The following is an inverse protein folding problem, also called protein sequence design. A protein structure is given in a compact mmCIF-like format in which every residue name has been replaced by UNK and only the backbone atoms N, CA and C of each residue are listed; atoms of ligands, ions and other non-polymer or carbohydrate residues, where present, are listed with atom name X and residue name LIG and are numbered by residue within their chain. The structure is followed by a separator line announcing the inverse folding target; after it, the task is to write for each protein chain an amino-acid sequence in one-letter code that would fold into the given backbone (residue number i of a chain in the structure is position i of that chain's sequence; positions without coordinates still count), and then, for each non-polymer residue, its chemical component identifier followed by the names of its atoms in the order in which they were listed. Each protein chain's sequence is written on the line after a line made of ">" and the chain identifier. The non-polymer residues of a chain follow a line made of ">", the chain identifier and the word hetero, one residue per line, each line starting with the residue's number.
data_IF_782003852873
#
_entry.id   IF_782003852873
#
_cell.length_a   1.000
_cell.length_b   1.000
_cell.length_c   1.000
_cell.angle_alpha   90.00
_cell.angle_beta   90.00
_cell.angle_gamma   90.00
#
_symmetry.space_group_name_H-M   'P 1'
#
loop_
_entity.id
_entity.type
_entity.pdbx_description
1 polymer ?
#
# COMPACT_ATOMS: atom_id res chain seq x y z
N UNK A 1 13.33 32.57 -71.56
CA UNK A 1 12.10 32.98 -71.59
C UNK A 1 11.07 32.22 -70.45
N UNK A 2 10.71 32.98 -69.52
CA UNK A 2 9.26 33.49 -69.13
C UNK A 2 8.05 32.60 -69.47
N UNK A 3 6.61 32.76 -68.73
CA UNK A 3 6.70 33.86 -67.52
C UNK A 3 5.48 33.14 -66.44
N UNK A 4 4.91 33.60 -65.71
CA UNK A 4 3.98 33.18 -65.27
C UNK A 4 2.76 33.37 -65.90
N UNK A 5 1.42 33.03 -65.32
CA UNK A 5 0.21 33.55 -64.98
C UNK A 5 -0.32 32.94 -63.87
N UNK A 6 -0.89 33.41 -63.14
CA UNK A 6 -2.09 34.46 -62.89
C UNK A 6 -4.19 33.31 -63.05
N UNK A 7 -4.52 33.67 -62.48
CA UNK A 7 -5.53 34.69 -61.99
C UNK A 7 -6.64 34.76 -61.08
N UNK A 8 -7.20 35.95 -60.78
CA UNK A 8 -8.72 35.78 -60.26
C UNK A 8 -8.76 35.47 -58.63
N UNK A 9 -9.88 36.51 -58.19
CA UNK A 9 -10.33 37.29 -58.22
C UNK A 9 -11.22 37.90 -56.64
N UNK A 10 -10.73 39.06 -56.47
CA UNK A 10 -11.87 40.95 -56.32
C UNK A 10 -13.40 40.82 -55.69
N UNK A 11 -13.18 40.76 -54.62
CA UNK A 11 -14.38 41.82 -54.56
C UNK A 11 -14.90 42.42 -52.97
N UNK A 12 -14.39 44.18 -52.83
CA UNK A 12 -14.98 44.90 -51.45
C UNK A 12 -16.42 44.71 -51.14
N UNK A 13 -16.71 45.01 -49.65
CA UNK A 13 -16.22 46.39 -48.75
C UNK A 13 -17.04 45.92 -47.96
N UNK A 14 -17.64 46.34 -46.58
CA UNK A 14 -17.46 47.85 -46.47
C UNK A 14 -17.18 48.24 -45.08
N UNK A 15 -17.11 49.69 -43.96
CA UNK A 15 -16.83 49.89 -43.40
C UNK A 15 -17.57 50.26 -42.02
N UNK A 16 -17.61 49.93 -40.85
CA UNK A 16 -18.27 50.41 -39.42
C UNK A 16 -17.11 50.62 -38.10
N UNK A 17 -17.05 51.58 -37.86
CA UNK A 17 -16.19 51.91 -36.48
C UNK A 17 -17.02 52.20 -35.50
N UNK A 18 -16.82 51.87 -34.24
CA UNK A 18 -17.29 52.39 -32.85
C UNK A 18 -16.14 52.37 -32.27
N UNK A 19 -15.71 53.56 -31.72
CA UNK A 19 -14.70 53.36 -30.90
C UNK A 19 -15.18 53.51 -28.84
N UNK A 20 -14.30 53.13 -28.26
CA UNK A 20 -14.75 53.11 -26.78
C UNK A 20 -12.95 52.93 -26.12
N UNK A 21 -13.18 53.76 -25.46
CA UNK A 21 -11.48 54.15 -24.64
C UNK A 21 -11.29 52.95 -23.78
N UNK A 22 -9.56 53.28 -23.54
CA UNK A 22 -9.60 52.48 -22.29
C UNK A 22 -9.37 52.56 -20.52
N UNK A 23 -10.09 51.73 -19.77
CA UNK A 23 -10.15 52.28 -18.41
C UNK A 23 -10.35 51.24 -17.53
N UNK A 24 -9.51 50.30 -16.84
CA UNK A 24 -9.86 49.44 -16.04
C UNK A 24 -8.26 48.58 -16.49
N UNK A 25 -7.98 49.05 -14.85
CA UNK A 25 -6.44 48.36 -14.69
C UNK A 25 -6.54 47.19 -13.71
N UNK A 26 -6.57 45.90 -14.43
CA UNK A 26 -6.88 44.65 -13.38
C UNK A 26 -5.52 44.73 -12.90
N UNK A 27 -5.31 45.07 -11.27
CA UNK A 27 -4.51 44.63 -10.12
C UNK A 27 -4.00 43.16 -10.25
N UNK A 28 -2.41 43.17 -10.17
CA UNK A 28 -2.01 41.48 -9.93
C UNK A 28 -2.48 40.99 -8.41
N UNK A 29 -3.01 40.40 -8.35
CA UNK A 29 -3.34 39.48 -6.80
C UNK A 29 -2.33 39.14 -6.60
N UNK A 30 -1.36 39.65 -5.42
CA UNK A 30 -0.66 39.23 -5.23
C UNK A 30 -0.35 37.50 -4.37
N UNK A 31 0.47 36.48 -4.70
CA UNK A 31 0.38 35.77 -4.43
C UNK A 31 0.28 35.05 -2.86
N UNK A 32 -0.62 34.29 -2.39
CA UNK A 32 -0.90 34.72 -0.64
C UNK A 32 0.84 33.96 0.14
N UNK A 33 0.88 35.10 1.37
CA UNK A 33 2.27 34.82 1.61
C UNK A 33 2.33 33.04 2.59
N UNK A 34 3.45 32.81 2.83
CA UNK A 34 3.87 31.79 3.00
C UNK A 34 3.49 31.43 4.39
N UNK A 35 2.14 30.87 4.40
CA UNK A 35 2.04 30.76 5.70
C UNK A 35 2.81 29.07 6.37
N UNK A 36 3.57 29.48 7.31
CA UNK A 36 4.56 28.66 8.13
C UNK A 36 3.97 27.53 8.78
N UNK A 37 4.38 26.22 7.57
CA UNK A 37 4.07 25.21 7.63
C UNK A 37 4.40 24.70 9.11
N UNK A 38 3.41 24.19 9.56
CA UNK A 38 3.68 23.23 11.55
C UNK A 38 4.26 22.06 10.93
N UNK A 39 5.44 21.89 11.51
CA UNK A 39 6.11 20.98 11.52
C UNK A 39 4.89 19.33 11.61
N UNK A 40 5.51 19.00 10.26
CA UNK A 40 4.45 17.65 10.46
C UNK A 40 5.42 16.77 11.61
N UNK A 41 4.45 15.86 12.43
CA UNK A 41 4.98 14.76 13.42
C UNK A 41 5.95 13.67 12.36
N UNK A 42 5.81 13.39 11.31
CA UNK A 42 6.35 12.79 9.92
C UNK A 42 7.68 13.30 9.95
N UNK A 43 8.91 13.02 10.72
CA UNK A 43 9.95 12.47 10.57
C UNK A 43 10.37 11.68 9.34
N UNK A 44 10.17 12.21 8.45
CA UNK A 44 10.16 11.40 6.89
C UNK A 44 11.01 9.89 7.26
N UNK A 45 10.42 9.18 7.19
CA UNK A 45 10.91 7.46 7.32
C UNK A 45 11.94 7.55 5.96
N UNK A 46 13.11 7.17 5.40
CA UNK A 46 13.93 7.09 4.24
C UNK A 46 13.01 5.75 3.73
N UNK A 47 12.71 6.35 2.28
CA UNK A 47 11.96 5.32 1.17
C UNK A 47 12.99 4.22 0.72
N UNK A 48 14.73 4.52 0.86
CA UNK A 48 15.69 3.44 0.54
C UNK A 48 15.72 2.47 1.54
N UNK A 49 16.15 3.33 2.91
CA UNK A 49 15.83 2.63 4.36
C UNK A 49 14.55 1.31 4.50
N UNK A 50 13.33 1.89 3.91
CA UNK A 50 12.08 0.67 3.95
C UNK A 50 13.15 -0.77 2.40
N UNK A 51 13.29 -0.07 1.83
CA UNK A 51 13.39 -1.18 0.14
C UNK A 51 14.55 -2.10 0.58
N UNK A 52 15.80 -1.38 1.15
CA UNK A 52 16.92 -2.08 1.33
C UNK A 52 16.87 -3.36 2.12
N UNK A 53 17.12 -4.73 1.73
CA UNK A 53 17.08 -6.13 2.20
C UNK A 53 18.04 -5.55 3.54
N UNK A 54 17.17 -6.29 4.69
CA UNK A 54 18.10 -6.69 5.91
C UNK A 54 17.34 -7.82 6.95
N UNK A 55 17.66 -8.44 7.56
CA UNK A 55 17.69 -9.70 8.69
C UNK A 55 18.17 -9.27 10.08
N UNK A 56 17.06 -9.89 10.85
CA UNK A 56 17.87 -9.42 12.53
C UNK A 56 16.58 -9.15 13.34
N UNK A 57 16.54 -9.45 14.70
CA UNK A 57 15.46 -9.96 15.83
C UNK A 57 15.31 -8.42 15.95
N UNK A 58 14.10 -8.16 16.86
CA UNK A 58 13.10 -6.98 17.71
C UNK A 58 14.52 -5.46 17.80
N UNK A 59 15.14 -6.27 18.33
CA UNK A 59 16.53 -5.30 18.83
C UNK A 59 16.89 -4.03 17.69
N UNK A 60 16.91 -4.75 16.79
CA UNK A 60 17.69 -4.42 15.62
C UNK A 60 16.43 -3.43 14.79
N UNK A 61 15.06 -3.83 14.46
CA UNK A 61 13.88 -3.15 14.71
C UNK A 61 13.62 -2.07 14.67
N UNK A 62 14.16 -2.21 16.56
CA UNK A 62 14.08 -0.74 17.30
C UNK A 62 14.83 -0.05 16.94
N UNK A 63 16.77 -0.65 16.79
CA UNK A 63 17.91 0.62 16.01
C UNK A 63 17.12 1.46 15.41
N UNK A 64 16.38 0.41 14.06
CA UNK A 64 16.09 1.45 12.86
C UNK A 64 15.36 2.05 12.92
N UNK A 65 14.24 2.15 13.65
CA UNK A 65 13.15 2.35 14.14
C UNK A 65 11.93 2.14 13.44
N UNK A 66 11.96 1.11 12.68
CA UNK A 66 11.35 0.49 11.01
C UNK A 66 10.98 -1.07 11.43
N UNK A 67 10.03 -0.92 11.07
CA UNK A 67 9.28 -2.90 11.39
C UNK A 67 8.54 -2.88 9.92
N UNK A 68 8.59 -3.75 9.38
CA UNK A 68 8.47 -3.33 7.94
C UNK A 68 7.22 -4.64 7.63
N UNK A 69 6.09 -4.52 7.61
CA UNK A 69 4.88 -5.79 7.64
C UNK A 69 4.93 -6.31 6.15
N UNK A 70 4.93 -6.94 5.70
CA UNK A 70 4.92 -7.71 4.63
C UNK A 70 3.90 -7.91 4.23
N UNK A 71 2.49 -8.15 3.69
CA UNK A 71 0.98 -8.38 3.15
C UNK A 71 0.32 -8.73 2.24
N UNK A 72 -0.89 -8.74 1.74
CA UNK A 72 -1.17 -8.77 0.62
C UNK A 72 -2.56 -7.75 0.37
N UNK A 73 -2.39 -7.65 -1.29
CA UNK A 73 -3.76 -7.25 -1.90
C UNK A 73 -4.99 -7.32 -1.10
N UNK A 74 -6.22 -7.36 -0.80
CA UNK A 74 -7.44 -8.02 -0.42
C UNK A 74 -8.28 -7.09 0.21
N UNK A 75 -9.44 -7.04 0.11
CA UNK A 75 -10.50 -6.53 1.06
C UNK A 75 -10.54 -6.48 2.41
N UNK A 76 -10.09 -7.62 3.10
CA UNK A 76 -9.65 -8.33 4.44
C UNK A 76 -8.50 -7.57 5.00
N UNK A 77 -7.43 -8.38 4.80
CA UNK A 77 -6.13 -8.18 4.94
C UNK A 77 -5.43 -6.56 4.60
N UNK A 78 -5.63 -5.97 3.87
CA UNK A 78 -4.49 -5.08 3.04
C UNK A 78 -5.21 -4.29 1.98
N UNK A 79 -5.97 -3.01 2.02
CA UNK A 79 -6.06 -2.07 0.91
C UNK A 79 -6.08 -0.80 1.38
N UNK A 80 -6.25 0.09 0.05
CA UNK A 80 -6.38 1.21 -0.03
C UNK A 80 -7.28 1.95 -0.11
N UNK A 81 -8.02 2.74 0.34
CA UNK A 81 -9.15 3.75 0.11
C UNK A 81 -9.32 5.23 0.09
N UNK A 82 -9.02 5.91 -0.81
CA UNK A 82 -8.95 7.37 -0.57
C UNK A 82 -7.46 7.86 -0.03
N UNK A 83 -6.88 6.65 -0.48
CA UNK A 83 -5.32 7.09 0.35
C UNK A 83 -5.52 6.98 1.64
N UNK A 84 -5.99 6.54 2.28
CA UNK A 84 -6.50 5.46 3.78
C UNK A 84 -5.79 4.03 3.80
N UNK A 85 -4.50 3.68 4.34
CA UNK A 85 -4.83 1.77 4.22
C UNK A 85 -5.78 1.74 5.43
N UNK A 86 -6.32 0.65 4.87
CA UNK A 86 -7.14 -0.11 6.01
C UNK A 86 -6.78 -1.73 6.06
N UNK A 87 -7.59 -2.19 6.58
CA UNK A 87 -8.15 -3.79 6.85
C UNK A 87 -7.24 -4.39 7.92
N UNK A 88 -7.73 -5.91 8.47
CA UNK A 88 -7.15 -6.20 9.47
C UNK A 88 -5.47 -5.77 10.21
N UNK A 89 -4.88 -6.33 8.73
CA UNK A 89 -3.70 -6.48 9.31
C UNK A 89 -3.21 -4.55 9.40
N UNK A 90 -3.53 -4.01 8.95
CA UNK A 90 -3.32 -2.75 9.27
C UNK A 90 -3.75 -2.28 10.75
N UNK A 91 -4.71 -2.58 10.91
CA UNK A 91 -5.43 -2.51 12.07
C UNK A 91 -4.67 -2.71 13.56
N UNK A 92 -4.60 -4.11 13.26
CA UNK A 92 -3.74 -4.94 14.36
C UNK A 92 -2.34 -4.55 14.46
N UNK A 93 -1.67 -4.26 13.53
CA UNK A 93 -0.32 -3.76 13.47
C UNK A 93 -0.59 -2.48 14.13
N UNK A 94 -1.54 -1.49 13.86
CA UNK A 94 -1.35 -0.01 14.65
C UNK A 94 -1.14 -0.59 16.04
N UNK A 95 -2.12 -0.90 16.44
CA UNK A 95 -2.37 -1.46 18.06
C UNK A 95 -1.00 -1.92 18.85
N UNK A 96 -0.48 -2.71 17.78
CA UNK A 96 1.16 -3.06 17.75
C UNK A 96 2.14 -2.32 17.90
N UNK A 97 2.41 -1.20 17.02
CA UNK A 97 3.14 0.08 16.89
C UNK A 97 2.89 0.96 18.35
N UNK A 98 1.79 0.89 18.11
CA UNK A 98 1.14 2.04 19.66
C UNK A 98 1.87 1.21 21.23
N UNK A 99 1.56 -0.09 21.20
CA UNK A 99 1.69 -0.73 22.15
C UNK A 99 3.10 -1.36 22.67
N UNK A 100 4.14 -1.45 21.58
CA UNK A 100 5.62 -1.38 21.11
C UNK A 100 6.25 0.22 21.64
N UNK A 101 5.70 0.92 21.35
CA UNK A 101 6.34 2.28 22.02
C UNK A 101 5.83 2.68 23.17
N UNK A 102 4.56 2.49 23.90
CA UNK A 102 4.78 2.38 24.95
C UNK A 102 5.34 1.55 25.61
N UNK A 103 5.59 0.51 25.83
CA UNK A 103 6.46 -0.63 26.21
C UNK A 103 7.93 -0.38 26.44
N UNK A 104 8.66 0.03 25.37
CA UNK A 104 9.68 1.09 24.79
C UNK A 104 9.96 2.72 26.04
N UNK A 105 8.90 3.27 25.73
CA UNK A 105 9.40 4.37 26.78
C UNK A 105 9.28 4.12 27.89
N UNK A 106 8.27 2.73 28.64
CA UNK A 106 8.11 2.51 30.38
C UNK A 106 9.40 2.49 30.59
N UNK A 107 10.13 1.56 29.59
CA UNK A 107 11.40 0.63 29.94
C UNK A 107 12.90 1.76 29.36
N UNK A 108 12.45 2.89 29.02
CA UNK A 108 13.59 3.77 28.65
C UNK A 108 14.73 3.49 27.47
N UNK A 109 14.11 2.22 26.67
CA UNK A 109 15.21 1.85 25.66
C UNK A 109 14.91 2.69 24.52
N UNK A 110 14.18 3.73 24.44
CA UNK A 110 14.39 4.65 23.78
C UNK A 110 15.46 5.99 23.74
N UNK A 111 16.30 5.97 23.31
CA UNK A 111 17.57 7.11 23.50
C UNK A 111 17.20 8.21 23.78
N UNK A 112 15.74 8.69 22.49
CA UNK A 112 15.18 9.80 23.12
C UNK A 112 13.79 9.71 23.18
N UNK A 113 12.57 10.42 23.79
CA UNK A 113 11.27 10.34 24.03
C UNK A 113 10.35 10.28 22.79
N UNK A 114 10.69 11.21 22.09
CA UNK A 114 10.49 11.30 21.04
C UNK A 114 10.27 10.45 19.83
N UNK A 115 11.41 10.10 20.02
CA UNK A 115 12.26 8.79 18.33
C UNK A 115 11.34 7.39 18.70
N UNK A 116 10.28 7.46 18.39
CA UNK A 116 9.55 6.00 18.23
C UNK A 116 9.86 5.51 16.63
N UNK A 117 9.25 3.53 17.39
CA UNK A 117 9.76 3.20 16.22
C UNK A 117 7.96 2.97 14.82
N UNK A 118 8.45 2.85 14.10
CA UNK A 118 7.27 3.04 12.70
C UNK A 118 6.76 1.80 12.09
N UNK A 119 5.78 1.53 12.12
CA UNK A 119 5.24 0.34 11.64
C UNK A 119 5.07 0.95 9.91
N UNK A 120 5.55 0.29 9.08
CA UNK A 120 5.23 0.45 7.42
C UNK A 120 4.68 -1.13 6.55
N UNK A 121 3.36 -0.74 5.51
CA UNK A 121 3.14 -1.90 5.33
C UNK A 121 3.62 -2.36 3.62
N UNK A 122 4.38 -3.41 2.97
CA UNK A 122 4.80 -3.66 1.93
C UNK A 122 3.92 -4.75 1.45
N UNK A 123 2.67 -4.59 0.71
CA UNK A 123 1.64 -5.35 -0.32
C UNK A 123 2.52 -5.75 -1.47
N UNK A 124 2.54 -7.29 -1.56
CA UNK A 124 3.62 -8.16 -2.58
C UNK A 124 2.30 -8.79 -2.70
N UNK A 125 2.73 -10.05 -3.75
CA UNK A 125 2.15 -10.90 -4.20
C UNK A 125 2.07 -12.12 -3.37
N UNK A 126 1.02 -12.72 -2.94
CA UNK A 126 0.93 -13.64 -1.80
C UNK A 126 1.90 -14.86 -2.19
N UNK A 127 2.23 -15.65 -3.58
CA UNK A 127 3.40 -16.25 -4.17
C UNK A 127 4.92 -15.44 -3.66
N UNK A 128 5.09 -14.81 -3.16
CA UNK A 128 5.95 -13.73 -3.28
C UNK A 128 6.32 -13.46 -1.53
N UNK A 129 5.40 -13.58 -0.87
CA UNK A 129 5.47 -13.42 0.64
C UNK A 129 6.37 -14.27 1.59
N UNK A 130 6.37 -15.51 1.29
CA UNK A 130 7.27 -16.05 2.63
C UNK A 130 8.73 -15.72 1.79
N UNK A 131 8.97 -16.03 0.55
CA UNK A 131 10.20 -15.93 -0.41
C UNK A 131 10.93 -14.31 0.31
N UNK A 132 10.09 -13.39 0.09
CA UNK A 132 10.82 -12.08 0.38
C UNK A 132 10.69 -12.12 1.77
N UNK A 133 10.24 -12.36 2.60
CA UNK A 133 10.39 -12.56 3.85
C UNK A 133 11.61 -13.06 4.27
N UNK A 134 11.83 -14.27 3.65
CA UNK A 134 13.21 -15.05 3.63
C UNK A 134 14.42 -14.48 3.18
N UNK A 135 14.07 -13.31 1.80
CA UNK A 135 14.71 -12.46 1.52
C UNK A 135 15.34 -11.68 2.47
N UNK A 136 14.44 -11.02 3.53
CA UNK A 136 14.92 -10.00 4.49
C UNK A 136 14.02 -8.73 3.77
N UNK A 137 13.27 -8.96 2.52
CA UNK A 137 12.66 -7.49 2.26
C UNK A 137 11.07 -6.84 2.88
N UNK A 138 11.02 -7.62 3.87
CA UNK A 138 10.43 -7.10 5.37
C UNK A 138 10.77 -7.92 6.16
N UNK A 139 9.87 -7.47 7.73
CA UNK A 139 10.73 -8.00 8.85
C UNK A 139 9.53 -8.89 9.43
N UNK A 140 8.33 -8.83 9.09
CA UNK A 140 7.00 -9.83 9.13
C UNK A 140 6.67 -9.90 8.00
N UNK A 141 5.54 -11.06 7.96
CA UNK A 141 4.43 -11.69 7.52
C UNK A 141 3.35 -11.46 7.80
N UNK A 142 2.36 -10.93 7.25
CA UNK A 142 0.76 -11.24 8.03
C UNK A 142 0.15 -10.89 6.95
N UNK A 143 -0.68 -12.19 6.84
CA UNK A 143 -1.53 -12.55 5.38
C UNK A 143 -2.38 -13.52 5.68
N UNK A 144 -3.12 -13.62 6.57
CA UNK A 144 -3.33 -15.29 7.07
C UNK A 144 -2.81 -16.37 6.07
N UNK A 145 -1.82 -16.61 7.41
CA UNK A 145 -0.86 -17.70 6.55
C UNK A 145 -1.28 -19.20 7.80
N UNK A 146 -1.81 -20.10 7.18
CA UNK A 146 -1.37 -21.30 8.00
C UNK A 146 -0.08 -22.01 8.05
N UNK A 147 0.20 -22.60 9.09
CA UNK A 147 1.35 -22.62 9.65
C UNK A 147 1.58 -24.50 8.78
N UNK A 148 2.52 -24.89 7.89
CA UNK A 148 2.61 -26.08 7.49
C UNK A 148 3.79 -26.52 7.72
N UNK A 149 4.39 -28.09 7.13
CA UNK A 149 6.01 -28.32 7.64
C UNK A 149 6.66 -27.09 6.31
N UNK A 150 6.42 -26.91 5.21
CA UNK A 150 7.00 -26.52 3.84
C UNK A 150 7.06 -24.97 4.33
N UNK A 151 6.24 -24.88 4.69
CA UNK A 151 6.97 -23.02 4.76
C UNK A 151 7.52 -22.91 6.47
N UNK A 152 7.50 -23.79 7.54
CA UNK A 152 8.43 -23.50 8.71
C UNK A 152 9.87 -23.69 8.15
N UNK A 153 10.14 -24.92 7.17
CA UNK A 153 11.35 -25.15 6.45
C UNK A 153 11.89 -23.46 5.78
N UNK A 154 10.94 -22.77 6.27
CA UNK A 154 11.51 -21.39 4.71
C UNK A 154 11.61 -20.15 5.91
N UNK A 155 10.81 -20.53 7.02
CA UNK A 155 10.50 -18.98 7.70
C UNK A 155 10.01 -19.91 9.50
N UNK A 156 10.29 -18.97 10.31
CA UNK A 156 9.74 -19.05 11.73
C UNK A 156 8.08 -18.29 11.75
N UNK A 157 6.98 -19.39 12.57
CA UNK A 157 6.15 -18.49 12.83
C UNK A 157 5.53 -18.14 14.76
N UNK A 158 5.00 -17.48 14.51
CA UNK A 158 4.06 -16.54 16.07
C UNK A 158 3.64 -18.14 16.21
N UNK A 159 3.30 -17.60 17.67
CA UNK A 159 1.98 -18.70 18.56
C UNK A 159 0.66 -18.39 17.74
N UNK A 160 0.15 -19.41 16.80
CA UNK A 160 -1.21 -19.01 16.13
C UNK A 160 -2.20 -18.12 16.56
N UNK A 161 -2.29 -16.82 15.75
CA UNK A 161 -3.41 -15.85 16.61
C UNK A 161 -5.04 -16.19 16.32
N UNK A 162 -5.11 -17.33 15.81
CA UNK A 162 -6.34 -18.21 15.42
C UNK A 162 -5.92 -20.11 15.49
N UNK A 163 -6.47 -20.69 16.43
CA UNK A 163 -6.81 -22.37 15.69
C UNK A 163 -7.91 -22.82 15.10
N UNK A 164 -8.27 -23.74 15.24
CA UNK A 164 -9.64 -24.51 14.88
C UNK A 164 -10.61 -24.30 13.79
N UNK A 165 -9.52 -24.02 13.19
CA UNK A 165 -9.90 -23.31 11.84
C UNK A 165 -10.97 -23.94 10.56
N UNK A 166 -11.75 -23.89 10.21
CA UNK A 166 -12.83 -24.70 9.34
C UNK A 166 -12.70 -24.31 7.64
N UNK A 167 -12.20 -24.92 7.11
CA UNK A 167 -11.96 -24.91 5.41
C UNK A 167 -13.38 -25.47 5.44
N UNK A 168 -14.18 -24.42 4.47
CA UNK A 168 -15.24 -24.57 3.85
C UNK A 168 -14.91 -24.62 1.84
N UNK A 169 -15.92 -25.56 1.12
CA UNK A 169 -15.75 -25.52 0.44
C UNK A 169 -17.10 -24.39 -0.42
N UNK A 170 -16.83 -23.52 -1.34
CA UNK A 170 -17.94 -22.69 -1.60
C UNK A 170 -18.45 -22.89 -2.91
N UNK A 171 -19.51 -23.44 -3.24
CA UNK A 171 -20.47 -23.92 -4.36
C UNK A 171 -21.34 -22.86 -4.96
N UNK A 172 -21.61 -22.84 -6.59
CA UNK A 172 -22.46 -22.12 -6.58
C UNK A 172 -24.09 -22.27 -6.77
N UNK A 173 -25.24 -21.64 -6.37
CA UNK A 173 -26.41 -21.83 -6.39
C UNK A 173 -26.81 -23.26 -7.15
N UNK A 174 -26.45 -22.93 -7.99
CA UNK A 174 -26.68 -24.29 -9.65
C UNK A 174 -26.18 -25.41 -9.42
N UNK A 175 -25.04 -25.57 -8.17
CA UNK A 175 -24.15 -26.41 -7.93
C UNK A 175 -24.77 -27.35 -7.22
N UNK A 176 -24.91 -28.86 -7.40
CA UNK A 176 -24.87 -30.11 -6.02
C UNK A 176 -24.91 -29.50 -4.86
N UNK A 177 -25.52 -30.12 -4.21
CA UNK A 177 -24.96 -29.84 -2.30
C UNK A 177 -23.72 -30.80 -2.31
N UNK A 178 -22.70 -30.13 -1.49
CA UNK A 178 -21.29 -31.27 -1.45
C UNK A 178 -21.47 -31.13 0.23
N UNK A 179 -21.87 -32.25 0.55
CA UNK A 179 -21.78 -32.47 2.42
C UNK A 179 -20.40 -33.05 2.83
N UNK A 180 -19.86 -34.07 2.06
CA UNK A 180 -18.61 -34.55 2.19
C UNK A 180 -17.21 -33.82 1.56
N UNK A 181 -16.08 -34.11 1.94
CA UNK A 181 -15.04 -33.92 1.04
C UNK A 181 -14.67 -35.25 -0.23
N UNK A 182 -15.12 -36.29 0.08
CA UNK A 182 -15.28 -37.40 -1.22
C UNK A 182 -16.13 -37.30 -2.44
N UNK A 183 -17.26 -36.69 -2.24
CA UNK A 183 -18.20 -36.00 -2.92
C UNK A 183 -17.43 -34.82 -3.96
N UNK A 184 -15.82 -34.52 -3.47
CA UNK A 184 -15.43 -33.85 -4.83
C UNK A 184 -14.71 -34.57 -5.90
N UNK A 185 -14.47 -36.02 -5.60
CA UNK A 185 -14.10 -36.96 -6.43
C UNK A 185 -14.62 -36.43 -7.69
N UNK A 186 -13.36 -36.75 -8.74
CA UNK A 186 -13.86 -36.76 -10.09
C UNK A 186 -14.97 -35.40 -10.64
N UNK A 187 -14.79 -34.27 -9.51
CA UNK A 187 -15.30 -33.01 -9.82
C UNK A 187 -13.95 -32.08 -10.22
N UNK A 188 -14.15 -30.81 -10.97
CA UNK A 188 -13.44 -29.81 -11.09
C UNK A 188 -13.50 -28.84 -9.77
N UNK A 189 -12.12 -28.35 -9.34
CA UNK A 189 -12.38 -27.53 -7.71
C UNK A 189 -11.03 -26.24 -8.19
N UNK A 190 -11.16 -25.34 -7.83
CA UNK A 190 -10.48 -24.29 -8.35
C UNK A 190 -9.60 -23.73 -7.04
N UNK A 191 -8.27 -23.97 -6.38
CA UNK A 191 -7.68 -23.59 -5.75
C UNK A 191 -6.72 -22.25 -5.92
N UNK A 192 -6.44 -21.90 -5.05
CA UNK A 192 -4.97 -21.07 -5.54
C UNK A 192 -3.96 -21.37 -5.40
N UNK A 193 -3.12 -21.68 -6.52
CA UNK A 193 -1.49 -22.40 -6.56
C UNK A 193 -0.90 -21.82 -4.90
N UNK A 194 -0.92 -21.19 -4.49
CA UNK A 194 -0.04 -20.72 -3.53
C UNK A 194 -1.15 -20.38 -1.62
N UNK A 195 -2.39 -21.15 -1.83
CA UNK A 195 -3.07 -21.57 -0.24
C UNK A 195 -2.19 -22.51 0.07
N UNK A 196 -3.18 -22.86 0.99
CA UNK A 196 -2.94 -24.76 2.09
C UNK A 196 -3.52 -25.50 1.37
N UNK A 197 -5.10 -25.18 0.96
CA UNK A 197 -6.04 -26.03 0.39
C UNK A 197 -5.37 -26.08 -0.74
#
# INVERSE_FOLDING_TARGET
>A
MSLTPALHLLAAALIGTLAFAPTGTHAQDKPPAKGEATPSKTLTLDPTAIQKPWTGDLDGMIQRRLIRVLTVNSKTFYFVDKGVQRGIVVDAFRVFEEELNKKLAAKKQLKQKHLKVRVVFLPVRRDQLLPALAAGKGDIAAANLTITPERQALVDFTVPAMSDVSEVVVAGPASPPIASLDELAGKEVFVRKSSSY
#
